data_IF_766330964202
#
_entry.id   IF_766330964202
#
_cell.length_a   1.000
_cell.length_b   1.000
_cell.length_c   1.000
_cell.angle_alpha   90.00
_cell.angle_beta   90.00
_cell.angle_gamma   90.00
#
_symmetry.space_group_name_H-M   'P 1'
#
loop_
_entity.id
_entity.type
_entity.pdbx_description
1 polymer ?
#
# COMPACT_ATOMS: atom_id res chain seq x y z
N UNK A 1 -12.47 -12.47 -20.34
CA UNK A 1 -10.98 -12.07 -20.60
C UNK A 1 -11.02 -11.41 -19.11
N UNK A 2 -10.09 -12.19 -18.55
CA UNK A 2 -8.85 -11.24 -17.21
C UNK A 2 -10.07 -11.11 -15.92
N UNK A 3 -9.67 -12.21 -15.29
CA UNK A 3 -9.92 -11.88 -13.93
C UNK A 3 -8.37 -11.84 -13.71
N UNK A 4 -7.58 -10.50 -13.12
CA UNK A 4 -6.27 -9.94 -12.42
C UNK A 4 -6.20 -11.04 -11.92
N UNK A 5 -5.45 -11.87 -11.57
CA UNK A 5 -4.65 -12.87 -10.41
C UNK A 5 -4.45 -11.79 -9.04
N UNK A 6 -5.56 -12.54 -8.21
CA UNK A 6 -5.18 -11.62 -7.14
C UNK A 6 -4.55 -12.64 -6.11
N UNK A 7 -3.46 -12.43 -6.05
CA UNK A 7 -1.87 -12.65 -5.58
C UNK A 7 -1.95 -12.28 -3.90
N UNK A 8 -3.15 -13.27 -3.52
CA UNK A 8 -3.05 -12.67 -1.62
C UNK A 8 -2.42 -13.05 -0.79
N UNK A 9 -0.67 -12.33 -1.01
CA UNK A 9 0.46 -12.63 -0.34
C UNK A 9 0.22 -11.98 0.73
N UNK A 10 -0.27 -12.65 2.24
CA UNK A 10 -0.22 -12.47 3.15
C UNK A 10 0.85 -11.05 3.92
N UNK A 11 1.91 -10.79 3.16
CA UNK A 11 2.60 -10.15 3.42
C UNK A 11 2.78 -8.89 2.49
N UNK A 12 2.15 -8.87 1.68
CA UNK A 12 2.14 -7.54 0.90
C UNK A 12 1.56 -6.06 1.42
N UNK A 13 2.25 -5.37 1.89
CA UNK A 13 2.25 -3.91 2.60
C UNK A 13 2.01 -2.75 0.98
N UNK A 14 0.96 -2.46 1.17
CA UNK A 14 0.81 -0.97 0.25
C UNK A 14 0.80 0.04 0.72
N UNK A 15 1.40 1.17 0.40
CA UNK A 15 1.03 2.33 0.76
C UNK A 15 0.30 3.41 -0.26
N UNK A 16 -0.14 4.39 0.71
CA UNK A 16 -0.50 5.48 -0.33
C UNK A 16 -0.13 7.02 -0.26
N UNK A 17 0.61 7.18 -1.19
CA UNK A 17 0.95 8.86 -1.53
C UNK A 17 0.19 9.81 -0.94
N UNK A 18 0.01 10.76 0.19
CA UNK A 18 -0.94 11.79 0.83
C UNK A 18 -0.99 11.97 -0.14
N UNK A 19 -0.38 13.19 -1.35
CA UNK A 19 -0.97 13.94 -2.06
C UNK A 19 -1.27 13.64 -3.41
N UNK A 20 -1.11 12.61 -3.75
CA UNK A 20 -1.68 11.68 -5.50
C UNK A 20 -3.01 10.57 -5.37
N UNK A 21 -2.98 10.24 -4.19
CA UNK A 21 -3.45 8.74 -3.58
C UNK A 21 -2.79 7.59 -4.09
N UNK A 22 -2.05 7.46 -4.83
CA UNK A 22 -1.69 6.38 -5.51
C UNK A 22 -0.98 5.40 -4.73
N UNK A 23 -1.68 3.88 -4.56
CA UNK A 23 -1.06 2.88 -4.27
C UNK A 23 0.20 2.25 -5.03
N UNK A 24 1.11 2.25 -4.04
CA UNK A 24 2.56 1.43 -4.20
C UNK A 24 3.17 0.64 -3.05
N UNK A 25 3.81 -0.41 -3.77
CA UNK A 25 4.28 -1.56 -2.55
C UNK A 25 5.44 -1.20 -1.96
N UNK A 26 5.78 -1.78 -0.95
CA UNK A 26 6.71 -1.74 0.10
C UNK A 26 8.10 -1.88 -0.99
N UNK A 27 7.96 -3.27 -1.80
CA UNK A 27 8.85 -3.60 -2.30
C UNK A 27 9.32 -2.52 -3.66
N UNK A 28 8.35 -1.43 -4.08
CA UNK A 28 9.13 -0.88 -5.22
C UNK A 28 9.31 0.42 -5.10
N UNK A 29 9.11 0.74 -3.14
CA UNK A 29 10.00 1.68 -2.60
C UNK A 29 11.14 1.35 -2.29
N UNK A 30 11.18 0.20 -1.72
CA UNK A 30 12.91 -0.49 -1.78
C UNK A 30 13.95 -0.59 -2.99
N UNK A 31 13.01 0.04 -3.58
CA UNK A 31 14.24 -0.60 -5.37
C UNK A 31 14.61 0.91 -5.16
N UNK A 32 14.35 2.20 -5.00
CA UNK A 32 14.27 3.34 -5.27
C UNK A 32 15.39 3.44 -4.01
N UNK A 33 16.51 4.22 -4.36
CA UNK A 33 17.46 4.77 -3.51
C UNK A 33 16.92 6.61 -2.72
N UNK A 34 15.64 6.43 -2.38
CA UNK A 34 14.86 7.74 -1.63
C UNK A 34 13.33 6.93 -1.80
N UNK A 35 12.98 7.49 -0.55
CA UNK A 35 11.77 7.74 -0.31
C UNK A 35 10.79 8.01 -1.07
N UNK A 36 10.85 7.94 -2.17
CA UNK A 36 9.68 9.23 -2.75
C UNK A 36 8.36 8.82 -3.86
N UNK A 37 7.60 9.33 -4.31
CA UNK A 37 6.61 9.22 -5.17
C UNK A 37 6.70 9.83 -6.22
N UNK A 38 6.12 9.45 -7.49
CA UNK A 38 6.28 10.17 -9.02
C UNK A 38 5.91 11.22 -8.55
N UNK A 39 5.24 12.14 -7.71
CA UNK A 39 5.03 12.94 -7.95
C UNK A 39 6.09 13.93 -6.48
N UNK A 40 6.95 13.33 -6.38
CA UNK A 40 8.10 14.06 -5.70
C UNK A 40 8.04 14.48 -4.17
N UNK A 41 6.41 13.96 -3.86
CA UNK A 41 6.03 13.94 -2.29
C UNK A 41 6.90 12.73 -1.53
N UNK A 42 7.02 12.87 -0.08
CA UNK A 42 7.73 11.67 0.63
C UNK A 42 6.60 11.14 1.64
N UNK A 43 5.65 12.15 1.95
CA UNK A 43 4.54 11.19 2.91
C UNK A 43 4.03 10.24 2.48
N UNK A 44 4.18 9.06 3.08
CA UNK A 44 2.86 7.74 2.83
C UNK A 44 2.05 7.03 3.85
N UNK A 45 0.69 6.65 3.16
CA UNK A 45 0.37 5.88 4.53
C UNK A 45 0.12 4.85 4.57
N UNK A 46 0.08 3.93 5.59
CA UNK A 46 0.05 2.47 5.20
C UNK A 46 -1.27 2.39 4.75
N UNK A 47 -1.45 1.27 4.17
CA UNK A 47 -3.15 1.34 3.60
C UNK A 47 -3.77 0.12 4.78
N UNK A 48 -5.03 0.07 4.97
CA UNK A 48 -5.39 -1.03 5.47
C UNK A 48 -5.32 -2.38 5.23
N UNK A 49 -4.99 -3.35 5.94
CA UNK A 49 -4.43 -4.62 5.43
C UNK A 49 -6.26 -5.14 5.67
N UNK A 50 -6.31 -5.61 4.36
CA UNK A 50 -7.19 -7.10 4.28
C UNK A 50 -7.67 -7.82 5.45
N UNK A 51 -6.96 -7.99 6.49
CA UNK A 51 -7.81 -9.03 7.85
C UNK A 51 -8.85 -7.70 8.60
N UNK A 52 -10.10 -8.56 8.65
CA UNK A 52 -11.03 -7.95 9.54
C UNK A 52 -10.58 -7.89 11.40
N UNK A 53 -10.66 -6.31 11.63
CA UNK A 53 -10.18 -6.92 12.96
C UNK A 53 -11.55 -7.02 13.96
N UNK A 54 -11.51 -7.38 14.34
CA UNK A 54 -13.36 -7.71 15.22
C UNK A 54 -13.18 -6.70 16.65
N UNK A 55 -13.59 -5.99 16.86
CA UNK A 55 -14.30 -4.74 17.73
C UNK A 55 -15.30 -5.30 18.41
N UNK A 56 -15.06 -5.01 20.11
CA UNK A 56 -16.24 -5.47 21.03
C UNK A 56 -16.82 -4.06 21.06
N UNK A 57 -18.13 -4.41 20.78
CA UNK A 57 -19.10 -3.06 21.24
C UNK A 57 -19.36 -3.08 22.33
N UNK A 58 -19.58 -1.78 23.04
CA UNK A 58 -19.48 -1.26 24.42
C UNK A 58 -20.73 -2.28 25.29
#
# INVERSE_FOLDING_TARGET
MIIVASENTIGSVFYECMRCGTPVSNEELSKLPEIKCICGFRVFRKARQPIVKQLKAV
#
